data_IF_427708626591
#
_entry.id   IF_427708626591
#
_cell.length_a   1.000
_cell.length_b   1.000
_cell.length_c   1.000
_cell.angle_alpha   90.00
_cell.angle_beta   90.00
_cell.angle_gamma   90.00
#
_symmetry.space_group_name_H-M   'P 1'
#
loop_
_entity.id
_entity.type
_entity.pdbx_description
1 polymer ?
#
# COMPACT_ATOMS: atom_id res chain seq x y z
N UNK A 1 -31.47 22.14 -22.64
CA UNK A 1 -31.18 22.70 -21.87
C UNK A 1 -31.40 22.48 -20.78
N UNK A 2 -30.58 22.04 -19.55
CA UNK A 2 -30.23 21.51 -18.41
C UNK A 2 -31.65 22.09 -17.39
N UNK A 3 -31.09 21.09 -16.30
CA UNK A 3 -30.74 21.29 -14.97
C UNK A 3 -31.74 20.47 -14.12
N UNK A 4 -30.58 19.64 -13.51
CA UNK A 4 -30.53 18.98 -12.60
C UNK A 4 -31.10 19.20 -11.02
N UNK A 5 -32.00 18.81 -10.53
CA UNK A 5 -31.81 19.16 -8.83
C UNK A 5 -32.06 17.70 -8.32
N UNK A 6 -31.03 17.55 -7.72
CA UNK A 6 -31.03 16.07 -6.50
C UNK A 6 -30.41 17.12 -5.56
N UNK A 7 -31.67 16.62 -4.49
CA UNK A 7 -31.56 17.04 -3.38
C UNK A 7 -30.09 16.95 -1.96
N UNK A 8 -29.86 17.84 -1.49
CA UNK A 8 -28.65 17.50 -0.70
C UNK A 8 -29.28 16.91 0.89
N UNK A 9 -29.17 16.01 1.00
CA UNK A 9 -29.91 15.59 2.78
C UNK A 9 -28.10 15.71 3.80
N UNK A 10 -28.04 16.66 4.70
CA UNK A 10 -27.50 17.64 5.54
C UNK A 10 -27.21 16.26 6.82
N UNK A 11 -26.23 15.34 6.64
CA UNK A 11 -25.93 14.38 7.59
C UNK A 11 -24.51 14.99 8.71
N UNK A 12 -25.22 15.77 9.25
CA UNK A 12 -23.83 16.13 10.57
C UNK A 12 -23.50 15.10 11.31
N UNK A 13 -22.47 14.07 11.23
CA UNK A 13 -21.69 13.31 11.59
C UNK A 13 -20.03 14.33 11.94
N UNK A 14 -20.13 15.20 12.63
CA UNK A 14 -18.67 15.32 13.59
C UNK A 14 -17.95 14.21 14.40
N UNK A 15 -17.42 13.87 13.57
CA UNK A 15 -16.46 12.55 14.30
C UNK A 15 -14.73 12.77 13.51
N UNK A 16 -14.10 13.34 14.14
CA UNK A 16 -12.82 13.39 13.34
C UNK A 16 -11.97 11.85 12.99
N UNK A 17 -13.03 11.35 12.00
CA UNK A 17 -12.25 10.21 11.16
C UNK A 17 -11.12 10.88 10.44
N UNK A 18 -10.39 10.44 10.87
CA UNK A 18 -8.72 10.86 9.97
C UNK A 18 -9.40 9.44 8.74
N UNK A 19 -9.36 10.12 7.79
CA UNK A 19 -10.00 9.13 6.34
C UNK A 19 -8.45 8.67 6.19
N UNK A 20 -7.82 7.42 6.99
CA UNK A 20 -7.06 6.47 6.66
C UNK A 20 -7.72 6.43 4.76
N UNK A 21 -7.33 6.62 3.48
CA UNK A 21 -8.06 6.31 2.62
C UNK A 21 -7.46 4.41 2.15
N UNK A 22 -8.80 3.88 2.33
CA UNK A 22 -8.84 2.69 2.67
C UNK A 22 -8.68 2.41 1.01
N UNK A 23 -7.22 2.63 0.31
CA UNK A 23 -7.11 2.38 -1.00
C UNK A 23 -7.26 1.17 -1.75
N UNK A 24 -8.84 1.24 -2.31
CA UNK A 24 -9.25 -0.33 -2.41
C UNK A 24 -8.62 -0.58 -4.05
N UNK A 25 -7.64 -1.19 -3.84
CA UNK A 25 -6.27 -1.18 -4.51
C UNK A 25 -6.99 -2.21 -5.78
N UNK A 26 -8.00 -2.98 -5.48
CA UNK A 26 -8.26 -4.06 -6.43
C UNK A 26 -7.41 -5.17 -6.00
N UNK A 27 -8.15 -6.27 -6.62
CA UNK A 27 -7.22 -7.35 -6.40
C UNK A 27 -5.75 -7.74 -6.67
N UNK A 28 -5.24 -6.38 -7.67
CA UNK A 28 -4.21 -6.93 -8.39
C UNK A 28 -2.86 -6.41 -7.68
N UNK A 29 -3.20 -5.50 -6.65
CA UNK A 29 -2.26 -5.04 -5.45
C UNK A 29 -2.21 -4.78 -3.98
N UNK A 30 -1.33 -5.18 -3.20
CA UNK A 30 -1.72 -5.45 -1.82
C UNK A 30 -1.02 -4.53 -1.04
N UNK A 31 -1.07 -3.93 -0.24
CA UNK A 31 -0.59 -3.14 0.81
C UNK A 31 -0.02 -4.08 1.89
N UNK A 32 1.08 -3.94 2.16
CA UNK A 32 2.40 -4.66 3.06
C UNK A 32 2.89 -3.53 3.84
N UNK A 33 3.34 -3.87 5.12
CA UNK A 33 4.38 -3.12 6.10
C UNK A 33 5.68 -3.96 5.67
N UNK A 34 6.90 -3.42 5.54
CA UNK A 34 7.90 -4.35 5.84
C UNK A 34 9.22 -2.75 6.44
N UNK A 35 10.06 -3.22 7.03
CA UNK A 35 11.59 -2.15 6.29
C UNK A 35 12.58 -2.73 5.79
N UNK A 36 12.73 -1.66 4.52
CA UNK A 36 13.95 -1.70 3.65
C UNK A 36 15.16 -2.21 4.46
N UNK A 37 15.51 -3.46 4.12
CA UNK A 37 16.95 -3.96 4.87
C UNK A 37 18.21 -3.80 4.01
N UNK A 38 17.95 -3.69 2.65
CA UNK A 38 18.56 -3.42 1.61
C UNK A 38 18.12 -2.84 0.15
N UNK A 39 18.87 -2.00 -0.44
CA UNK A 39 18.54 -1.34 -1.90
C UNK A 39 19.80 -2.15 -3.22
N UNK A 40 19.11 -2.81 -4.11
CA UNK A 40 20.09 -2.88 -5.65
C UNK A 40 19.86 -1.69 -6.41
N UNK A 41 20.04 -1.85 -7.77
CA UNK A 41 19.40 -1.06 -8.81
C UNK A 41 17.70 -1.62 -9.11
N UNK A 42 17.79 -2.76 -9.42
CA UNK A 42 16.50 -3.49 -9.53
C UNK A 42 15.10 -4.02 -7.96
N UNK A 43 15.61 -3.84 -7.61
CA UNK A 43 14.75 -4.52 -6.34
C UNK A 43 15.48 -3.89 -4.64
N UNK A 44 14.04 -4.61 -4.04
CA UNK A 44 14.27 -4.08 -2.45
C UNK A 44 14.37 -5.47 -1.28
N UNK A 45 14.95 -5.45 -0.55
CA UNK A 45 14.76 -6.33 0.48
C UNK A 45 14.20 -5.42 1.57
N UNK A 46 12.61 -6.48 1.50
CA UNK A 46 11.60 -5.99 2.60
C UNK A 46 12.03 -6.87 3.69
N UNK A 47 12.39 -6.62 4.94
CA UNK A 47 11.61 -7.06 5.93
C UNK A 47 10.47 -7.15 6.80
N UNK A 48 9.74 -8.16 6.37
CA UNK A 48 8.39 -8.29 7.48
C UNK A 48 7.77 -8.66 8.55
N UNK A 49 6.90 -8.67 8.99
CA UNK A 49 6.34 -8.73 10.58
C UNK A 49 7.05 -9.76 10.75
N UNK A 50 6.77 -11.15 10.01
CA UNK A 50 6.78 -12.27 9.85
C UNK A 50 8.39 -13.07 10.31
N UNK A 51 9.13 -12.25 10.20
CA UNK A 51 10.58 -12.28 10.39
C UNK A 51 11.21 -12.69 9.07
N UNK A 52 10.68 -12.91 7.58
CA UNK A 52 10.89 -12.99 6.89
C UNK A 52 11.17 -11.92 5.84
N UNK A 53 12.27 -12.00 5.07
CA UNK A 53 13.01 -10.94 4.32
C UNK A 53 12.67 -11.46 2.41
N UNK A 54 12.31 -10.62 2.14
CA UNK A 54 11.74 -11.06 0.40
C UNK A 54 12.49 -10.18 -0.46
N UNK A 55 13.07 -10.32 -1.30
CA UNK A 55 13.56 -8.96 -2.47
C UNK A 55 11.85 -9.22 -3.30
N UNK A 56 11.63 -7.82 -3.48
CA UNK A 56 11.14 -7.54 -4.38
C UNK A 56 11.21 -6.25 -5.52
N UNK A 57 11.32 -7.07 -6.74
CA UNK A 57 11.58 -5.78 -7.61
C UNK A 57 10.91 -4.47 -7.58
N UNK A 58 11.61 -3.03 -7.99
CA UNK A 58 10.88 -1.66 -8.03
C UNK A 58 9.85 -2.00 -8.78
N UNK A 59 9.85 -1.86 -10.00
CA UNK A 59 8.95 -2.62 -10.91
C UNK A 59 7.69 -2.76 -10.38
N UNK A 60 7.28 -3.60 -9.57
CA UNK A 60 6.57 -4.20 -8.45
C UNK A 60 6.01 -3.59 -7.14
N UNK A 61 6.25 -2.62 -6.99
CA UNK A 61 6.30 -1.34 -6.05
C UNK A 61 5.56 -0.46 -6.64
N UNK A 62 4.45 -0.50 -6.26
CA UNK A 62 3.81 0.64 -7.00
C UNK A 62 3.59 2.13 -6.39
N UNK A 63 3.99 1.72 -4.58
CA UNK A 63 3.85 3.09 -3.63
C UNK A 63 5.06 3.43 -3.74
N UNK A 64 5.49 5.04 -4.08
CA UNK A 64 6.66 5.69 -3.39
C UNK A 64 6.56 5.57 -1.67
N UNK A 65 7.87 5.45 -1.89
CA UNK A 65 8.88 4.88 -0.28
C UNK A 65 10.15 5.68 -0.24
N UNK A 66 10.53 6.23 0.91
CA UNK A 66 11.77 6.60 0.76
C UNK A 66 13.28 5.19 1.22
N UNK A 67 13.98 5.69 0.62
CA UNK A 67 14.81 4.28 0.76
C UNK A 67 15.70 4.53 2.48
N UNK A 68 15.11 4.52 3.09
CA UNK A 68 15.92 5.03 4.70
C UNK A 68 16.24 3.56 5.20
N UNK A 69 17.07 3.23 5.55
CA UNK A 69 16.96 1.77 6.10
C UNK A 69 17.20 1.86 7.40
N UNK A 70 16.19 0.37 7.84
CA UNK A 70 15.51 0.12 9.22
C UNK A 70 14.18 1.24 9.71
N UNK A 71 13.52 2.05 8.63
CA UNK A 71 12.75 3.12 8.94
C UNK A 71 11.45 1.94 8.37
N UNK A 72 10.39 1.31 9.06
CA UNK A 72 9.40 0.53 8.65
C UNK A 72 8.63 1.73 8.17
N UNK A 73 7.53 1.34 6.60
CA UNK A 73 6.56 1.86 5.81
C UNK A 73 6.11 1.08 5.14
N UNK A 74 4.70 1.36 4.60
CA UNK A 74 3.65 0.82 3.55
C UNK A 74 4.20 0.67 2.27
N UNK A 75 3.80 -0.31 1.51
CA UNK A 75 4.38 -0.43 0.43
C UNK A 75 3.51 -0.76 -0.21
N UNK A 76 2.69 -0.56 -1.31
CA UNK A 76 1.82 -1.25 -1.90
C UNK A 76 2.58 -2.34 -3.36
N UNK A 77 2.30 -3.11 -3.29
CA UNK A 77 3.35 -4.15 -3.87
C UNK A 77 1.93 -5.05 -4.89
N UNK A 78 2.59 -5.42 -6.28
CA UNK A 78 1.61 -6.49 -7.14
C UNK A 78 1.30 -7.48 -6.12
N UNK A 79 -0.02 -7.89 -5.91
CA UNK A 79 -0.51 -9.52 -5.61
C UNK A 79 0.08 -10.34 -6.17
N UNK A 80 0.33 -10.55 -7.13
CA UNK A 80 1.03 -11.77 -7.62
C UNK A 80 2.83 -11.93 -7.05
N UNK A 81 3.22 -10.88 -6.62
CA UNK A 81 4.47 -11.42 -6.61
C UNK A 81 4.37 -11.35 -5.00
N UNK A 82 3.62 -11.11 -4.10
CA UNK A 82 3.20 -11.57 -2.50
C UNK A 82 2.45 -13.48 -2.15
N UNK A 83 1.70 -13.75 -3.62
CA UNK A 83 1.50 -14.71 -3.29
C UNK A 83 2.76 -15.87 -4.38
N UNK A 84 3.30 -15.34 -5.18
CA UNK A 84 4.49 -16.11 -5.96
C UNK A 84 5.47 -16.26 -4.50
N UNK A 85 5.46 -15.46 -3.69
CA UNK A 85 6.58 -15.81 -2.55
C UNK A 85 5.84 -15.88 -0.81
N UNK A 86 4.45 -16.85 -1.54
CA UNK A 86 3.46 -17.43 -0.23
C UNK A 86 3.34 -15.97 0.90
N UNK A 87 3.83 -14.94 0.84
CA UNK A 87 3.80 -13.98 1.62
C UNK A 87 2.32 -13.86 2.35
N UNK A 88 1.85 -13.96 3.26
CA UNK A 88 0.60 -13.44 3.73
C UNK A 88 0.25 -12.55 4.53
N UNK A 89 -0.67 -11.66 3.67
CA UNK A 89 -0.96 -10.12 3.70
C UNK A 89 -2.34 -10.30 4.53
#
# INVERSE_FOLDING_TARGET
>A
VDSNKDIIEENVVDDNLEIVEEVNLGDKVKKIEGIIKGETEKALLLHMNNDNEFWFPKSTIKSKYKSVEGTKQSFIIDSWILEKNKVEA
#
